data_IF_688094686749
#
_entry.id   IF_688094686749
#
_cell.length_a   1.000
_cell.length_b   1.000
_cell.length_c   1.000
_cell.angle_alpha   90.00
_cell.angle_beta   90.00
_cell.angle_gamma   90.00
#
_symmetry.space_group_name_H-M   'P 1'
#
loop_
_entity.id
_entity.type
_entity.pdbx_description
1 polymer ?
#
# COMPACT_ATOMS: atom_id res chain seq x y z
N UNK A 1 8.68 6.80 -9.19
CA UNK A 1 8.23 5.36 -8.46
C UNK A 1 8.36 5.20 -7.32
N UNK A 2 8.32 5.09 -6.63
CA UNK A 2 8.53 4.53 -5.03
C UNK A 2 7.96 2.98 -4.61
N UNK A 3 8.67 2.05 -4.45
CA UNK A 3 8.10 0.97 -3.65
C UNK A 3 8.85 1.10 -2.30
N UNK A 4 7.64 0.93 -1.24
CA UNK A 4 7.67 0.94 0.17
C UNK A 4 7.04 -0.92 0.52
N UNK A 5 8.75 -1.54 0.69
CA UNK A 5 8.64 -3.21 1.47
C UNK A 5 8.50 -3.03 2.97
N UNK A 6 8.08 -4.31 3.37
CA UNK A 6 8.41 -5.14 4.94
C UNK A 6 7.88 -3.36 5.62
N UNK A 7 6.63 -3.10 5.70
CA UNK A 7 6.35 -1.70 6.47
C UNK A 7 7.35 -0.64 6.36
N UNK A 8 7.98 -0.37 5.19
CA UNK A 8 8.82 0.56 5.35
C UNK A 8 7.41 2.18 4.79
N UNK A 9 7.82 3.63 5.60
CA UNK A 9 7.26 4.36 4.87
C UNK A 9 8.32 5.76 4.71
N UNK A 10 8.11 6.83 4.10
CA UNK A 10 8.69 7.51 3.55
C UNK A 10 8.10 8.90 3.85
N UNK A 11 8.67 10.14 3.95
CA UNK A 11 8.14 11.61 3.96
C UNK A 11 7.99 12.21 2.61
N UNK A 12 8.92 11.03 1.36
CA UNK A 12 8.53 11.79 0.39
C UNK A 12 7.86 11.59 -0.84
N UNK A 13 6.70 10.69 -0.03
CA UNK A 13 5.47 10.33 -1.04
C UNK A 13 5.28 11.64 -2.56
N UNK A 14 5.27 12.93 -2.12
CA UNK A 14 5.01 13.64 -2.70
C UNK A 14 5.87 14.18 -4.04
N UNK A 15 7.16 13.50 -4.01
CA UNK A 15 7.79 13.86 -4.95
C UNK A 15 7.78 12.37 -5.83
N UNK A 16 6.64 11.51 -5.88
CA UNK A 16 6.06 10.49 -6.96
C UNK A 16 5.27 10.48 -7.60
N UNK A 17 5.20 10.49 -8.75
CA UNK A 17 4.06 10.10 -9.77
C UNK A 17 3.40 8.94 -8.95
N UNK A 18 3.95 8.01 -8.63
CA UNK A 18 3.36 6.95 -8.10
C UNK A 18 3.90 6.15 -7.20
N UNK A 19 3.41 5.86 -5.95
CA UNK A 19 3.70 4.93 -4.68
C UNK A 19 3.32 3.92 -4.48
N UNK A 20 4.31 2.96 -4.55
CA UNK A 20 3.56 1.54 -4.16
C UNK A 20 3.90 0.72 -2.83
N UNK A 21 2.54 0.30 -1.58
CA UNK A 21 3.05 -0.40 -0.62
C UNK A 21 2.74 -2.04 -1.36
N UNK A 22 3.75 -2.94 -0.69
CA UNK A 22 3.63 -4.27 -0.68
C UNK A 22 3.76 -4.65 0.58
N UNK A 23 3.14 -5.71 0.91
CA UNK A 23 3.25 -6.43 2.16
C UNK A 23 2.68 -7.79 1.68
N UNK A 24 2.66 -8.58 3.06
CA UNK A 24 2.11 -10.23 2.90
C UNK A 24 1.14 -9.99 3.10
N UNK A 25 0.03 -10.68 2.41
CA UNK A 25 -1.16 -10.21 3.05
C UNK A 25 -1.40 -11.75 3.94
N UNK A 26 -0.53 -12.84 4.13
CA UNK A 26 -0.83 -13.55 5.17
C UNK A 26 -0.67 -13.83 6.29
N UNK A 27 0.53 -12.17 6.59
CA UNK A 27 1.17 -12.04 8.10
C UNK A 27 -0.23 -10.92 8.61
N UNK A 28 -0.77 -11.22 9.43
CA UNK A 28 -1.92 -10.45 10.28
C UNK A 28 -1.51 -8.92 10.41
N UNK A 29 0.01 -9.17 11.21
CA UNK A 29 0.78 -7.54 11.62
C UNK A 29 1.18 -6.63 9.96
N UNK A 30 1.37 -7.36 9.03
CA UNK A 30 1.68 -6.45 8.16
C UNK A 30 0.09 -5.92 7.51
N UNK A 31 -1.00 -7.00 7.52
CA UNK A 31 -2.43 -6.44 6.93
C UNK A 31 -2.65 -5.17 8.19
N UNK A 32 -2.35 -5.39 9.63
CA UNK A 32 -2.69 -4.54 9.95
C UNK A 32 -1.98 -2.93 9.94
N UNK A 33 -0.58 -3.15 9.76
CA UNK A 33 -0.07 -2.02 9.35
C UNK A 33 -0.19 -1.16 8.51
N UNK A 34 -0.81 -2.01 7.28
CA UNK A 34 -0.93 -1.59 5.52
C UNK A 34 -1.96 -1.15 6.00
N UNK A 35 -3.58 -1.50 6.57
CA UNK A 35 -4.87 -1.08 7.31
C UNK A 35 -4.26 0.71 7.64
N UNK A 36 -3.77 0.96 8.47
CA UNK A 36 -3.15 1.75 9.69
C UNK A 36 -2.51 2.71 8.39
N UNK A 37 -1.38 2.42 7.31
CA UNK A 37 -1.03 3.51 6.37
C UNK A 37 -2.31 3.84 5.37
N UNK A 38 -2.98 2.77 5.16
CA UNK A 38 -3.75 3.07 4.02
C UNK A 38 -4.88 4.72 4.96
N UNK A 39 -5.46 4.35 5.82
CA UNK A 39 -6.07 4.94 6.25
C UNK A 39 -5.62 6.59 6.37
N UNK A 40 -4.04 6.41 6.87
CA UNK A 40 -3.59 8.29 6.63
C UNK A 40 -3.62 8.59 5.38
N UNK A 41 -2.88 7.48 4.53
CA UNK A 41 -2.70 8.15 3.17
C UNK A 41 -4.49 9.07 2.59
N UNK A 42 -5.54 8.29 3.11
CA UNK A 42 -6.55 8.46 2.39
C UNK A 42 -6.93 9.89 3.06
N UNK A 43 -6.91 10.12 4.57
CA UNK A 43 -7.31 11.11 5.38
C UNK A 43 -6.52 12.53 4.67
N UNK A 44 -5.18 12.25 3.87
CA UNK A 44 -4.21 13.18 3.69
C UNK A 44 -4.72 13.60 2.21
N UNK A 45 -5.78 13.26 1.61
CA UNK A 45 -6.42 13.17 0.61
C UNK A 45 -5.74 12.44 -0.81
N UNK A 46 -5.02 11.09 -0.25
CA UNK A 46 -4.34 10.79 -1.80
C UNK A 46 -5.27 10.15 -2.45
N UNK A 47 -5.10 9.59 -4.07
CA UNK A 47 -6.30 8.15 -4.51
C UNK A 47 -5.81 7.29 -4.17
N UNK A 48 -6.14 5.87 -3.51
CA UNK A 48 -5.39 4.98 -3.09
C UNK A 48 -6.11 3.69 -4.06
N UNK A 49 -5.77 2.71 -4.33
CA UNK A 49 -6.02 1.90 -5.06
C UNK A 49 -5.90 0.28 -4.37
N UNK A 50 -6.37 -0.34 -3.97
CA UNK A 50 -5.74 -1.95 -3.48
C UNK A 50 -5.94 -3.15 -5.00
N UNK A 51 -4.75 -3.71 -4.61
CA UNK A 51 -4.45 -4.88 -5.25
C UNK A 51 -4.14 -5.78 -4.76
N UNK A 52 -4.50 -7.00 -4.72
CA UNK A 52 -4.18 -8.67 -4.05
C UNK A 52 -3.97 -9.66 -5.01
N UNK A 53 -2.90 -10.33 -4.61
CA UNK A 53 -2.06 -11.26 -5.31
C UNK A 53 -3.41 -12.36 -5.46
N UNK A 54 -3.84 -13.09 -6.65
CA UNK A 54 -4.89 -13.97 -7.49
C UNK A 54 -4.04 -15.42 -7.72
N UNK A 55 -4.52 -16.19 -8.17
CA UNK A 55 -3.80 -18.00 -8.90
C UNK A 55 -2.92 -17.63 -10.24
N UNK A 56 -3.91 -16.21 -10.95
CA UNK A 56 -3.02 -15.61 -11.98
C UNK A 56 -2.80 -13.86 -11.92
N UNK A 57 -1.52 -13.72 -11.44
CA UNK A 57 -1.08 -12.18 -11.80
C UNK A 57 -2.36 -11.89 -10.38
N UNK A 58 -2.65 -10.29 -10.67
CA UNK A 58 -3.24 -9.50 -9.25
C UNK A 58 -4.53 -8.87 -9.91
N UNK A 59 -5.68 -9.07 -8.85
CA UNK A 59 -6.87 -8.28 -9.00
C UNK A 59 -6.64 -7.01 -8.18
N UNK A 60 -7.69 -5.68 -8.98
CA UNK A 60 -7.68 -4.57 -8.33
C UNK A 60 -9.08 -4.72 -6.79
N UNK A 61 -8.67 -4.75 -6.01
CA UNK A 61 -9.94 -4.68 -4.81
C UNK A 61 -10.47 -3.70 -4.65
N UNK A 62 -11.80 -3.51 -4.10
CA UNK A 62 -12.64 -2.24 -4.16
C UNK A 62 -11.93 -0.85 -3.33
#
# INVERSE_FOLDING_TARGET
FLFLTDGADSGALGDFSRCFTLFDGRDEAAVAHARTQWKAWKDAGHSLTYWQQADRGWEKKG
#
